data_IF_839606791825
#
_entry.id   IF_839606791825
#
_cell.length_a   1.000
_cell.length_b   1.000
_cell.length_c   1.000
_cell.angle_alpha   90.00
_cell.angle_beta   90.00
_cell.angle_gamma   90.00
#
_symmetry.space_group_name_H-M   'P 1'
#
loop_
_entity.id
_entity.type
_entity.pdbx_description
1 polymer ?
#
# COMPACT_ATOMS: atom_id res chain seq x y z
N UNK A 1 -28.86 10.62 20.00
CA UNK A 1 -27.88 10.13 18.77
C UNK A 1 -27.61 10.68 17.58
N UNK A 2 -25.91 10.88 17.72
CA UNK A 2 -25.73 11.67 16.12
C UNK A 2 -26.59 10.83 15.05
N UNK A 3 -27.47 11.71 14.06
CA UNK A 3 -28.14 11.63 12.54
C UNK A 3 -26.86 10.85 11.77
N UNK A 4 -27.11 9.71 11.37
CA UNK A 4 -25.88 9.37 10.71
C UNK A 4 -26.44 10.41 9.20
N UNK A 5 -25.45 11.33 9.13
CA UNK A 5 -25.85 12.51 7.96
C UNK A 5 -25.51 10.77 6.61
N UNK A 6 -26.31 10.96 5.96
CA UNK A 6 -26.45 10.80 4.14
C UNK A 6 -25.46 11.60 3.46
N UNK A 7 -24.42 11.29 3.53
CA UNK A 7 -23.77 11.81 2.50
C UNK A 7 -24.18 11.99 1.50
N UNK A 8 -23.37 12.53 0.39
CA UNK A 8 -23.92 13.13 -1.24
C UNK A 8 -23.72 11.05 -1.62
N UNK A 9 -24.63 11.13 -2.50
CA UNK A 9 -25.17 9.84 -3.32
C UNK A 9 -23.76 9.63 -4.49
N UNK A 10 -22.56 8.50 -4.53
CA UNK A 10 -22.02 8.79 -5.35
C UNK A 10 -22.58 8.23 -6.41
N UNK A 11 -22.53 8.93 -7.83
CA UNK A 11 -23.04 9.13 -8.66
C UNK A 11 -21.65 9.06 -10.19
N UNK A 12 -21.01 8.00 -10.37
CA UNK A 12 -20.01 8.23 -11.12
C UNK A 12 -19.83 6.86 -12.37
N UNK A 13 -21.18 6.29 -12.18
CA UNK A 13 -21.50 5.20 -13.80
C UNK A 13 -21.26 3.77 -12.82
N UNK A 14 -21.12 3.75 -11.74
CA UNK A 14 -20.50 2.45 -11.19
C UNK A 14 -21.59 1.95 -9.90
N UNK A 15 -22.14 1.22 -10.30
CA UNK A 15 -22.91 0.34 -8.80
C UNK A 15 -22.59 0.37 -7.44
N UNK A 16 -23.64 0.48 -6.36
CA UNK A 16 -22.60 0.20 -5.03
C UNK A 16 -22.20 -0.70 -5.08
N UNK A 17 -22.60 -1.75 -4.85
CA UNK A 17 -22.13 -3.53 -5.47
C UNK A 17 -20.60 -3.45 -5.89
N UNK A 18 -20.47 -3.15 -7.07
CA UNK A 18 -19.55 -2.89 -7.61
C UNK A 18 -18.22 -2.06 -7.57
N UNK A 19 -18.91 -1.12 -6.78
CA UNK A 19 -17.81 0.53 -6.41
C UNK A 19 -17.66 -0.71 -5.02
N UNK A 20 -18.21 -1.34 -4.21
CA UNK A 20 -18.02 -1.96 -2.74
C UNK A 20 -16.54 -2.86 -3.08
N UNK A 21 -16.45 -4.08 -4.18
CA UNK A 21 -15.66 -4.86 -4.28
C UNK A 21 -14.45 -4.43 -4.93
N UNK A 22 -14.62 -3.16 -5.96
CA UNK A 22 -13.32 -2.19 -6.03
C UNK A 22 -12.91 -1.73 -4.81
N UNK A 23 -13.47 -1.33 -3.99
CA UNK A 23 -12.85 -0.52 -2.78
C UNK A 23 -12.45 -1.62 -1.85
N UNK A 24 -13.04 -2.66 -1.44
CA UNK A 24 -12.44 -3.81 -1.02
C UNK A 24 -11.02 -4.37 -1.52
N UNK A 25 -11.22 -4.53 -3.23
CA UNK A 25 -9.67 -4.80 -3.34
C UNK A 25 -8.48 -3.90 -3.60
N UNK A 26 -8.80 -2.49 -3.14
CA UNK A 26 -7.73 -0.78 -3.24
C UNK A 26 -7.89 -1.06 -1.58
N UNK A 27 -7.98 -1.30 -0.73
CA UNK A 27 -7.91 -1.41 0.42
C UNK A 27 -7.13 -2.26 1.16
N UNK A 28 -6.57 -3.48 0.20
CA UNK A 28 -5.95 -4.42 0.56
C UNK A 28 -4.42 -4.27 -0.22
N UNK A 29 -4.30 -3.36 -1.26
CA UNK A 29 -3.60 -2.71 -2.41
C UNK A 29 -3.03 -1.57 -1.01
N UNK A 30 -3.84 -0.87 -1.00
CA UNK A 30 -3.46 0.44 0.10
C UNK A 30 -2.79 -0.09 1.39
N UNK A 31 -2.85 -1.29 1.82
CA UNK A 31 -2.08 -2.00 3.08
C UNK A 31 -1.23 -2.89 2.82
N UNK A 32 -0.83 -3.26 1.38
CA UNK A 32 0.47 -3.78 0.80
C UNK A 32 1.21 -2.28 0.17
N UNK A 33 0.52 -1.73 -0.33
CA UNK A 33 1.24 -0.73 -0.55
C UNK A 33 1.86 0.46 0.90
N UNK A 34 1.58 0.63 1.88
CA UNK A 34 1.86 0.49 3.44
C UNK A 34 2.45 -0.13 4.16
N UNK A 35 2.57 -1.03 3.92
CA UNK A 35 3.57 -2.27 4.47
C UNK A 35 4.67 -1.89 3.97
N UNK A 36 4.82 -1.85 2.28
CA UNK A 36 6.36 -1.85 1.54
C UNK A 36 6.88 -0.32 1.92
N UNK A 37 6.22 0.84 1.94
CA UNK A 37 6.26 1.98 2.72
C UNK A 37 7.24 1.72 4.03
N UNK A 38 6.56 0.89 4.79
CA UNK A 38 7.29 0.92 6.28
C UNK A 38 8.09 -0.08 5.88
N UNK A 39 8.28 -1.06 5.21
CA UNK A 39 9.72 -1.78 4.88
C UNK A 39 11.21 -1.54 4.36
N UNK A 40 10.54 -0.43 3.30
CA UNK A 40 11.58 0.45 2.64
C UNK A 40 12.34 1.43 3.66
N UNK A 41 11.43 1.98 4.34
CA UNK A 41 11.82 2.96 5.24
C UNK A 41 12.85 2.25 6.65
N UNK A 42 12.61 1.48 6.92
CA UNK A 42 12.89 0.94 7.75
C UNK A 42 14.24 0.06 7.10
N UNK A 43 14.34 -0.65 6.20
CA UNK A 43 15.54 -0.16 5.54
C UNK A 43 16.22 0.68 5.15
N UNK A 44 15.86 1.91 4.97
CA UNK A 44 16.85 2.91 4.79
C UNK A 44 17.73 3.21 5.92
N UNK A 45 16.45 2.93 7.55
CA UNK A 45 17.26 3.38 8.57
C UNK A 45 18.30 2.09 8.99
N UNK A 46 18.64 1.20 8.86
CA UNK A 46 19.18 -0.01 9.30
C UNK A 46 20.35 -0.61 7.87
N UNK A 47 20.14 -0.23 6.86
CA UNK A 47 20.99 -0.54 6.03
C UNK A 47 22.64 -0.41 6.32
N UNK A 48 23.59 -1.62 6.33
CA UNK A 48 25.00 -0.79 7.03
C UNK A 48 25.81 -1.93 5.81
N UNK A 49 27.06 -1.68 5.84
CA UNK A 49 28.35 -2.10 4.61
C UNK A 49 28.61 -1.28 3.75
N UNK A 50 29.09 -2.08 2.64
CA UNK A 50 30.47 -1.12 1.80
C UNK A 50 29.05 -0.05 1.02
N UNK A 51 27.88 -0.80 0.56
CA UNK A 51 26.91 -0.34 -0.08
C UNK A 51 25.82 0.87 0.12
N UNK A 52 26.54 0.99 2.08
CA UNK A 52 25.51 1.99 2.89
C UNK A 52 25.10 3.07 1.95
N UNK A 53 25.77 4.28 1.14
CA UNK A 53 25.24 5.70 0.76
C UNK A 53 24.38 5.22 -1.08
N UNK A 54 24.45 4.13 -1.53
CA UNK A 54 23.82 3.95 -2.51
C UNK A 54 22.10 3.34 -1.83
N UNK A 55 22.61 2.74 -1.28
CA UNK A 55 21.19 1.88 -0.40
C UNK A 55 20.22 2.86 -0.28
N UNK A 56 20.95 3.11 0.74
CA UNK A 56 20.19 4.17 1.95
C UNK A 56 19.44 5.09 0.98
N UNK A 57 20.21 6.10 0.20
CA UNK A 57 19.13 6.64 -0.87
C UNK A 57 18.17 6.11 -1.60
N UNK A 58 18.79 4.91 -2.14
CA UNK A 58 17.36 3.95 -3.10
C UNK A 58 16.16 3.77 -1.97
N UNK A 59 16.59 3.70 -0.55
CA UNK A 59 15.17 3.22 0.08
C UNK A 59 14.37 4.13 0.45
N UNK A 60 15.50 5.77 0.30
CA UNK A 60 14.68 6.67 0.54
C UNK A 60 13.59 7.09 -0.81
N UNK A 61 14.11 7.27 -1.74
CA UNK A 61 13.44 7.50 -2.89
C UNK A 61 12.23 6.71 -3.13
N UNK A 62 12.25 5.36 -2.79
CA UNK A 62 11.26 4.42 -2.29
C UNK A 62 10.12 4.41 -1.57
N UNK A 63 10.25 4.74 -0.08
CA UNK A 63 9.79 5.06 0.54
C UNK A 63 9.09 6.34 0.18
N UNK A 64 9.18 6.83 -0.22
CA UNK A 64 8.97 8.23 -0.72
C UNK A 64 7.89 8.37 -1.66
N UNK A 65 8.29 7.82 -2.96
CA UNK A 65 7.52 7.11 -4.01
C UNK A 65 5.94 6.37 -3.11
N UNK A 66 6.09 5.50 -2.31
CA UNK A 66 5.28 4.26 -1.63
C UNK A 66 4.44 5.01 -0.72
N UNK A 67 5.02 6.43 -0.73
CA UNK A 67 3.98 6.98 1.00
C UNK A 67 2.93 7.93 -0.17
N UNK A 68 3.27 8.43 -1.07
CA UNK A 68 2.35 9.38 -2.25
C UNK A 68 1.45 8.30 -3.07
N UNK A 69 1.91 7.21 -3.33
CA UNK A 69 0.99 6.15 -3.81
C UNK A 69 -0.10 5.76 -2.93
N UNK A 70 0.38 5.61 -1.74
CA UNK A 70 -0.56 5.03 -0.90
C UNK A 70 -2.07 6.28 -0.29
N UNK A 71 -1.13 7.42 -0.47
CA UNK A 71 -2.03 8.53 -0.37
C UNK A 71 -2.99 8.98 -1.37
N UNK A 72 -2.90 8.60 -3.20
CA UNK A 72 -3.42 8.05 -3.94
C UNK A 72 -4.60 7.04 -4.30
N UNK A 73 -4.20 6.06 -3.66
CA UNK A 73 -4.80 4.78 -3.28
C UNK A 73 -5.98 4.71 -2.63
N UNK A 74 -6.09 5.38 -1.25
CA UNK A 74 -6.68 5.68 -0.10
C UNK A 74 -7.57 6.74 -0.72
N UNK A 75 -7.08 7.74 -1.24
CA UNK A 75 -7.98 8.46 -2.05
C UNK A 75 -9.03 8.29 -3.01
N UNK A 76 -8.70 6.87 -3.91
CA UNK A 76 -9.46 6.76 -4.75
C UNK A 76 -10.69 5.73 -4.22
N UNK A 77 -9.99 4.70 -2.84
CA UNK A 77 -11.33 4.20 -2.10
C UNK A 77 -12.68 5.26 -1.76
N UNK A 78 -12.04 6.77 -1.13
CA UNK A 78 -12.81 7.60 -0.90
C UNK A 78 -13.66 8.27 -2.02
N UNK A 79 -12.92 8.41 -3.30
CA UNK A 79 -13.91 8.48 -4.29
C UNK A 79 -14.92 7.48 -4.51
N UNK A 80 -14.62 6.21 -4.18
CA UNK A 80 -15.21 5.41 -4.61
C UNK A 80 -16.99 5.12 -3.40
N UNK A 81 -16.88 6.12 -2.53
CA UNK A 81 -17.56 6.27 -1.48
C UNK A 81 -17.16 5.43 -0.17
N UNK A 82 -16.37 4.77 0.18
CA UNK A 82 -16.40 3.72 1.06
C UNK A 82 -15.19 4.03 1.69
N UNK A 83 -15.22 3.69 3.18
CA UNK A 83 -13.88 4.09 4.26
C UNK A 83 -13.08 3.47 3.88
N UNK A 84 -11.48 3.89 4.09
CA UNK A 84 -9.86 3.54 4.08
C UNK A 84 -9.71 2.87 5.23
N UNK A 85 -9.35 1.44 5.43
CA UNK A 85 -8.44 1.18 6.79
C UNK A 85 -6.87 2.04 6.53
N UNK A 86 -6.97 2.82 7.87
CA UNK A 86 -5.80 4.00 8.42
C UNK A 86 -5.24 3.57 9.56
N UNK A 87 -5.53 2.63 10.33
CA UNK A 87 -4.55 2.08 11.38
C UNK A 87 -3.66 0.67 11.15
N UNK A 88 -2.55 0.75 11.80
CA UNK A 88 -1.33 -0.37 12.21
C UNK A 88 -2.40 -2.06 11.82
N UNK A 89 -3.22 -2.21 12.66
CA UNK A 89 -4.10 -3.24 12.66
C UNK A 89 -4.96 -3.45 11.90
N UNK A 90 -5.33 -2.77 11.30
CA UNK A 90 -6.10 -2.86 9.96
C UNK A 90 -4.93 -3.22 8.46
N UNK A 91 -3.65 -2.46 8.21
CA UNK A 91 -2.94 -2.97 7.77
C UNK A 91 -2.52 -4.21 7.61
N UNK A 92 -2.02 -4.80 8.62
CA UNK A 92 -1.42 -6.12 9.37
C UNK A 92 -2.66 -7.20 9.34
N UNK A 93 -4.16 -6.90 8.95
CA UNK A 93 -5.05 -7.67 8.49
C UNK A 93 -4.96 -8.17 7.13
N UNK A 94 -4.90 -7.25 6.57
CA UNK A 94 -5.09 -6.92 5.32
C UNK A 94 -3.61 -7.40 4.09
N UNK A 95 -2.51 -6.98 4.59
CA UNK A 95 -1.17 -6.79 3.54
C UNK A 95 -1.13 -8.27 3.42
N UNK A 96 -0.66 -8.46 2.48
CA UNK A 96 -0.30 -10.38 1.64
C UNK A 96 1.41 -10.24 1.90
N UNK A 97 1.99 -9.12 2.17
CA UNK A 97 3.42 -8.63 2.49
C UNK A 97 4.04 -9.37 3.87
N UNK A 98 4.76 -10.27 4.16
CA UNK A 98 5.16 -10.82 5.08
C UNK A 98 6.18 -10.11 5.88
N UNK A 99 5.80 -9.21 7.64
CA UNK A 99 6.47 -8.87 8.02
C UNK A 99 7.82 -9.89 9.25
N UNK A 100 8.83 -9.52 8.95
CA UNK A 100 9.75 -9.69 9.20
C UNK A 100 10.20 -8.91 10.41
N UNK A 101 10.84 -9.45 11.59
CA UNK A 101 10.99 -8.49 12.97
C UNK A 101 12.94 -8.43 13.00
N UNK A 102 13.35 -9.48 12.36
CA UNK A 102 14.79 -9.59 11.83
C UNK A 102 15.18 -8.25 10.86
N UNK A 103 16.10 -7.62 11.06
CA UNK A 103 16.87 -7.10 10.12
C UNK A 103 17.86 -7.61 9.30
N UNK A 104 17.38 -8.23 7.76
CA UNK A 104 18.28 -8.53 7.14
C UNK A 104 19.77 -7.72 6.39
N UNK A 105 20.59 -9.03 5.50
CA UNK A 105 21.60 -8.06 5.61
C UNK A 105 21.12 -7.29 4.61
N UNK A 106 22.09 -6.29 3.51
CA UNK A 106 22.15 -5.57 2.61
C UNK A 106 21.02 -6.06 1.18
N UNK A 107 21.96 -7.06 1.24
CA UNK A 107 21.57 -8.52 -0.18
C UNK A 107 20.60 -9.00 -0.20
N UNK A 108 20.11 -9.32 1.05
CA UNK A 108 18.57 -10.02 1.16
C UNK A 108 17.76 -8.58 1.53
N UNK A 109 18.17 -8.06 1.45
CA UNK A 109 16.89 -6.73 1.65
C UNK A 109 16.89 -6.69 0.24
N UNK A 110 17.33 -6.04 -0.94
CA UNK A 110 16.91 -6.28 -2.16
C UNK A 110 16.51 -7.66 -2.93
N UNK A 111 16.83 -8.58 -2.13
CA UNK A 111 16.16 -10.00 -2.94
C UNK A 111 14.64 -9.99 -2.43
N UNK A 112 14.09 -9.38 -1.34
CA UNK A 112 13.13 -9.41 -0.45
C UNK A 112 12.54 -8.24 -1.57
N UNK A 113 12.78 -7.29 -1.74
CA UNK A 113 11.70 -6.29 -2.74
C UNK A 113 11.86 -6.91 -4.12
N UNK A 114 12.75 -7.28 -4.48
CA UNK A 114 12.21 -7.98 -5.66
C UNK A 114 11.54 -9.31 -5.93
N UNK A 115 11.21 -9.96 -4.99
CA UNK A 115 10.37 -10.56 -4.43
C UNK A 115 8.77 -10.70 -4.50
N UNK A 116 8.74 -8.94 -3.60
CA UNK A 116 7.73 -8.81 -3.18
C UNK A 116 7.56 -7.20 -4.43
N UNK A 117 8.31 -7.46 -5.37
CA UNK A 117 8.69 -6.36 -6.43
C UNK A 117 7.60 -6.45 -7.87
N UNK A 118 7.22 -7.77 -7.46
CA UNK A 118 5.77 -8.32 -8.54
C UNK A 118 5.03 -7.26 -8.28
N UNK A 119 5.15 -6.06 -8.78
CA UNK A 119 4.06 -5.15 -8.54
C UNK A 119 2.58 -5.82 -9.40
N UNK A 120 3.15 -6.91 -10.19
CA UNK A 120 2.35 -7.84 -11.20
C UNK A 120 1.08 -8.22 -10.24
N UNK A 121 0.66 -8.25 -8.75
CA UNK A 121 -0.52 -8.03 -8.31
C UNK A 121 -1.18 -6.37 -8.19
N UNK A 122 -0.29 -5.96 -7.92
CA UNK A 122 -0.82 -4.54 -7.91
C UNK A 122 -1.13 -3.99 -9.22
N UNK A 123 -0.81 -4.40 -10.15
CA UNK A 123 -1.36 -4.20 -11.24
C UNK A 123 -2.10 -4.98 -12.34
N UNK A 124 -2.44 -5.83 -11.20
CA UNK A 124 -3.09 -7.18 -11.86
C UNK A 124 -4.69 -6.18 -11.47
N UNK A 125 -4.18 -6.21 -10.28
CA UNK A 125 -5.54 -5.70 -9.35
C UNK A 125 -6.07 -4.32 -10.05
N UNK A 126 -5.42 -3.30 -10.35
CA UNK A 126 -5.32 -1.84 -10.93
C UNK A 126 -6.22 -2.31 -12.51
N UNK A 127 -5.93 -3.37 -13.23
CA UNK A 127 -6.18 -3.95 -14.50
C UNK A 127 -7.50 -4.52 -14.57
N UNK A 128 -7.73 -5.29 -13.74
CA UNK A 128 -8.88 -6.12 -13.27
C UNK A 128 -10.17 -5.13 -12.76
N UNK A 129 -9.59 -3.91 -12.10
CA UNK A 129 -10.99 -3.08 -11.73
C UNK A 129 -11.11 -1.99 -12.11
N UNK A 130 -10.30 -1.61 -13.47
CA UNK A 130 -10.32 -0.76 -14.41
C UNK A 130 -10.84 -1.10 -15.74
N UNK A 131 -11.31 -2.23 -15.60
CA UNK A 131 -12.14 -2.78 -17.52
C UNK A 131 -13.14 -3.75 -16.80
#
# INVERSE_FOLDING_TARGET
MPEKTKGVPVDIGIGEAERREIAEGLARVVADTFTLYLMTHNFHWNVTGPLFPQLHALFEEQYTELWKATDKLAERVRALGFPVPATLGQFTRLTSIPQKDEMPAAEEMIRLLERLGSHEKAAWMLRSTLA
#
